data_IF_475644040819
#
_entry.id   IF_475644040819
#
_cell.length_a   1.000
_cell.length_b   1.000
_cell.length_c   1.000
_cell.angle_alpha   90.00
_cell.angle_beta   90.00
_cell.angle_gamma   90.00
#
_symmetry.space_group_name_H-M   'P 1'
#
loop_
_entity.id
_entity.type
_entity.pdbx_description
1 polymer ?
#
# COMPACT_ATOMS: atom_id res chain seq x y z
N UNK A 1 39.84 31.04 21.39
CA UNK A 1 38.79 30.78 21.98
C UNK A 1 38.40 29.12 20.97
N UNK A 2 38.89 27.81 21.73
CA UNK A 2 38.42 26.88 21.09
C UNK A 2 37.29 26.61 20.71
N UNK A 3 36.22 27.42 20.63
CA UNK A 3 34.68 27.01 20.52
C UNK A 3 34.28 27.97 18.90
N UNK A 4 35.89 28.29 18.23
CA UNK A 4 35.26 29.26 17.04
C UNK A 4 35.81 27.60 16.16
N UNK A 5 34.68 27.77 15.30
CA UNK A 5 36.11 26.38 13.68
C UNK A 5 36.49 27.44 12.73
N UNK A 6 37.66 27.64 12.58
CA UNK A 6 38.40 28.77 11.73
C UNK A 6 37.88 28.96 10.32
N UNK A 7 37.25 27.19 9.76
CA UNK A 7 37.32 27.40 8.45
C UNK A 7 36.06 27.57 8.26
N UNK A 8 34.95 27.80 9.03
CA UNK A 8 33.15 28.10 9.03
C UNK A 8 33.04 28.85 9.37
N UNK A 9 33.43 30.60 9.63
CA UNK A 9 33.14 31.49 11.37
C UNK A 9 32.11 31.16 11.54
N UNK A 10 31.75 30.41 12.32
CA UNK A 10 30.80 30.06 13.35
C UNK A 10 31.21 28.80 14.64
N UNK A 11 30.38 29.08 15.76
CA UNK A 11 30.98 28.38 16.74
C UNK A 11 30.19 26.97 16.72
N UNK A 12 31.18 26.18 17.47
CA UNK A 12 30.50 24.17 17.17
C UNK A 12 29.03 24.36 17.76
N UNK A 13 28.59 24.99 18.69
CA UNK A 13 27.47 24.96 18.78
C UNK A 13 26.15 25.33 18.21
N UNK A 14 26.44 26.39 17.24
CA UNK A 14 26.06 26.69 16.11
C UNK A 14 26.28 26.11 14.82
N UNK A 15 26.96 25.43 14.53
CA UNK A 15 26.99 24.25 13.34
C UNK A 15 26.37 23.02 13.64
N UNK A 16 26.27 22.62 15.07
CA UNK A 16 25.73 21.73 15.96
C UNK A 16 24.21 21.60 15.39
N UNK A 17 23.76 23.34 15.53
CA UNK A 17 22.03 23.35 15.48
C UNK A 17 22.03 23.49 13.76
N UNK A 18 22.90 24.02 13.08
CA UNK A 18 22.54 23.88 11.53
C UNK A 18 22.62 21.99 10.88
N UNK A 19 23.46 21.91 11.45
CA UNK A 19 23.64 20.38 11.01
C UNK A 19 22.03 19.36 11.29
N UNK A 20 21.45 19.42 12.64
CA UNK A 20 20.54 19.01 12.96
C UNK A 20 18.87 19.71 12.54
N UNK A 21 19.02 20.73 12.36
CA UNK A 21 18.03 21.45 11.28
C UNK A 21 17.72 21.15 9.84
N UNK A 22 19.43 21.22 9.55
CA UNK A 22 19.15 21.01 7.84
C UNK A 22 19.06 19.37 7.60
N UNK A 23 18.55 17.99 8.67
CA UNK A 23 17.83 16.86 8.60
C UNK A 23 16.41 17.19 8.45
N UNK A 24 15.87 18.20 8.97
CA UNK A 24 14.47 18.31 9.17
C UNK A 24 13.56 19.64 8.37
N UNK A 25 14.52 20.53 7.88
CA UNK A 25 14.12 21.36 6.92
C UNK A 25 14.83 21.85 5.62
N UNK A 26 14.46 22.28 4.79
CA UNK A 26 14.98 22.92 3.56
C UNK A 26 16.32 23.15 4.03
N UNK A 27 17.10 23.23 2.89
CA UNK A 27 19.04 23.88 3.08
C UNK A 27 18.41 25.74 2.89
N UNK A 28 17.31 26.35 2.62
CA UNK A 28 16.88 27.59 2.38
C UNK A 28 16.47 28.25 3.33
N UNK A 29 15.42 27.28 4.17
CA UNK A 29 15.02 27.63 5.27
C UNK A 29 16.06 27.70 6.36
N UNK A 30 17.04 27.19 6.38
CA UNK A 30 18.13 27.08 7.51
C UNK A 30 18.67 27.89 7.09
N UNK A 31 19.01 28.37 5.76
CA UNK A 31 19.99 29.48 5.22
C UNK A 31 19.58 30.93 5.71
N UNK A 32 18.02 30.74 5.66
CA UNK A 32 17.92 32.57 5.73
C UNK A 32 17.76 32.36 7.53
N UNK A 33 17.10 31.55 8.48
CA UNK A 33 17.20 31.62 9.82
C UNK A 33 18.39 31.93 9.91
N UNK A 34 19.84 31.65 9.29
CA UNK A 34 20.79 31.81 9.93
C UNK A 34 21.99 32.66 9.39
N UNK A 35 21.42 33.59 8.41
CA UNK A 35 21.79 34.08 7.60
C UNK A 35 23.38 34.31 6.45
N UNK A 36 22.84 32.56 6.67
CA UNK A 36 24.18 31.55 5.63
C UNK A 36 24.02 31.61 4.04
N UNK A 37 24.56 31.03 3.10
CA UNK A 37 23.94 30.65 2.19
C UNK A 37 23.54 29.38 2.28
N UNK A 38 22.56 28.66 1.02
CA UNK A 38 21.85 27.20 1.05
C UNK A 38 23.02 26.51 0.73
N UNK A 39 23.52 26.94 -0.18
CA UNK A 39 25.01 26.03 -0.40
C UNK A 39 25.98 25.44 0.82
N UNK A 40 26.06 26.58 1.41
CA UNK A 40 26.84 26.17 2.75
C UNK A 40 26.41 25.39 3.73
N UNK A 41 24.77 25.60 3.67
CA UNK A 41 24.01 24.78 4.92
C UNK A 41 24.34 23.58 3.84
N UNK A 42 24.14 23.44 2.60
CA UNK A 42 23.90 21.92 2.15
C UNK A 42 25.49 21.20 2.44
N UNK A 43 26.86 22.01 2.23
CA UNK A 43 27.88 21.72 2.30
C UNK A 43 28.25 21.20 4.28
N UNK A 44 27.73 21.89 4.90
CA UNK A 44 27.59 21.69 6.25
C UNK A 44 26.91 20.18 6.67
N UNK A 45 25.68 19.85 5.53
CA UNK A 45 24.62 18.42 5.64
C UNK A 45 25.51 17.21 5.52
N UNK A 46 26.26 17.93 4.05
CA UNK A 46 26.69 16.33 3.13
C UNK A 46 28.37 15.83 4.13
N UNK A 47 29.13 16.54 4.86
CA UNK A 47 30.17 16.70 5.78
C UNK A 47 29.26 15.53 6.71
N UNK A 48 28.07 16.23 7.28
CA UNK A 48 27.54 15.47 8.29
C UNK A 48 27.05 14.01 8.53
N UNK A 49 26.61 14.21 7.00
CA UNK A 49 25.60 13.05 6.86
C UNK A 49 27.01 11.67 6.57
N UNK A 50 28.03 11.99 5.48
CA UNK A 50 29.09 11.41 5.80
C UNK A 50 30.02 10.89 7.33
N UNK A 51 29.63 11.91 8.17
CA UNK A 51 30.43 11.35 9.40
C UNK A 51 29.30 10.26 10.16
N UNK A 52 28.16 10.75 9.90
CA UNK A 52 27.03 9.27 10.06
C UNK A 52 27.00 8.27 9.55
N UNK A 53 26.75 8.34 8.28
CA UNK A 53 26.86 7.46 7.76
C UNK A 53 28.64 6.02 8.05
N UNK A 54 29.70 6.56 8.11
CA UNK A 54 31.09 6.49 8.77
C UNK A 54 30.53 6.03 10.26
N UNK A 55 30.13 6.35 11.25
CA UNK A 55 29.39 6.05 12.82
C UNK A 55 28.23 5.01 12.42
N UNK A 56 27.29 4.75 11.45
CA UNK A 56 26.29 3.94 11.92
C UNK A 56 26.55 2.30 11.57
N UNK A 57 27.42 2.11 11.21
CA UNK A 57 27.99 1.06 11.06
C UNK A 57 26.89 0.43 9.93
N UNK A 58 27.28 -1.61 10.71
CA UNK A 58 26.38 -2.19 9.40
C UNK A 58 25.43 -2.35 9.93
N UNK A 59 24.18 -2.71 8.93
CA UNK A 59 22.89 -2.39 9.46
C UNK A 59 22.28 -4.07 10.03
N UNK A 60 22.11 -4.34 10.88
CA UNK A 60 21.46 -5.94 11.50
C UNK A 60 20.45 -5.87 10.34
N UNK A 61 19.99 -6.87 10.40
CA UNK A 61 19.32 -7.45 9.02
C UNK A 61 17.67 -8.03 10.47
N UNK A 62 16.44 -7.34 10.03
CA UNK A 62 14.92 -7.91 10.71
C UNK A 62 14.53 -8.96 10.67
N UNK A 63 13.63 -9.13 11.32
CA UNK A 63 13.09 -10.28 11.60
C UNK A 63 11.93 -10.41 10.14
N UNK A 64 12.02 -9.18 9.61
CA UNK A 64 10.59 -8.56 8.94
C UNK A 64 11.47 -7.83 8.33
N UNK A 65 11.99 -8.13 7.01
CA UNK A 65 11.86 -7.30 5.90
C UNK A 65 10.97 -6.87 5.14
N UNK A 66 10.98 -5.93 5.03
CA UNK A 66 9.82 -4.89 4.06
C UNK A 66 10.71 -4.50 2.76
N UNK A 67 10.38 -4.80 1.59
CA UNK A 67 11.14 -4.52 0.20
C UNK A 67 9.92 -4.06 -0.42
N UNK A 68 10.44 -2.36 -1.04
CA UNK A 68 9.17 -1.70 -1.60
C UNK A 68 9.76 -1.22 -3.36
N UNK A 69 9.05 -0.75 -3.79
CA UNK A 69 9.99 -0.18 -5.00
C UNK A 69 9.39 1.48 -4.92
N UNK A 70 10.04 2.46 -5.24
CA UNK A 70 9.38 4.05 -5.19
C UNK A 70 10.49 4.84 -6.61
N UNK A 71 9.38 5.50 -7.31
CA UNK A 71 9.83 5.96 -8.22
C UNK A 71 10.46 7.32 -7.71
N UNK A 72 11.53 7.90 -7.39
CA UNK A 72 12.55 9.05 -6.30
C UNK A 72 13.53 9.50 -7.68
N UNK A 73 13.74 10.47 -7.12
CA UNK A 73 14.54 11.35 -8.30
C UNK A 73 15.24 11.06 -9.82
N UNK A 74 13.99 10.65 -10.14
CA UNK A 74 13.82 10.24 -11.45
C UNK A 74 14.11 8.99 -12.23
N UNK A 75 14.31 8.46 -10.97
CA UNK A 75 14.37 6.65 -11.12
C UNK A 75 14.00 5.75 -10.43
N UNK A 76 13.59 4.48 -10.32
CA UNK A 76 13.07 3.44 -9.52
C UNK A 76 14.15 3.15 -8.33
N UNK A 77 13.51 3.22 -7.28
CA UNK A 77 14.49 2.88 -6.69
C UNK A 77 14.27 1.58 -4.94
N UNK A 78 14.95 0.79 -4.73
CA UNK A 78 14.56 -0.19 -3.77
C UNK A 78 14.49 0.86 -2.19
N UNK A 79 13.62 0.40 -1.49
CA UNK A 79 13.31 0.79 -0.55
C UNK A 79 13.03 -0.20 0.75
N UNK A 80 14.03 -0.29 1.65
CA UNK A 80 14.24 -1.28 2.84
C UNK A 80 13.81 -1.16 4.32
N UNK A 81 12.82 -1.63 4.54
CA UNK A 81 12.02 -1.24 6.34
C UNK A 81 12.31 -2.85 6.58
N UNK A 82 12.63 -2.34 8.15
CA UNK A 82 12.34 -2.90 9.28
C UNK A 82 10.76 -2.91 9.59
N UNK A 83 10.05 -3.72 9.06
CA UNK A 83 8.38 -3.72 9.48
C UNK A 83 8.22 -3.88 10.93
N UNK A 84 9.03 -4.35 11.89
CA UNK A 84 8.16 -4.41 13.63
C UNK A 84 8.75 -3.43 13.99
N UNK A 85 9.70 -2.55 13.38
CA UNK A 85 10.09 -1.18 14.21
C UNK A 85 9.53 -0.07 13.25
N UNK A 86 8.84 0.17 12.14
CA UNK A 86 9.26 1.06 10.62
C UNK A 86 10.32 1.90 10.45
N UNK A 87 11.48 1.07 11.16
CA UNK A 87 12.70 2.01 10.76
C UNK A 87 12.76 1.65 9.09
N UNK A 88 13.33 2.68 7.73
CA UNK A 88 13.74 2.92 7.31
C UNK A 88 15.26 2.30 7.25
N UNK A 89 15.45 0.82 6.83
CA UNK A 89 17.04 0.65 6.98
C UNK A 89 17.75 1.01 5.82
N UNK A 90 17.51 1.14 4.56
CA UNK A 90 18.15 1.34 3.37
C UNK A 90 17.32 1.85 1.96
N UNK A 91 17.94 2.91 1.14
CA UNK A 91 17.58 2.62 -0.44
C UNK A 91 18.58 3.09 -1.24
N UNK A 92 18.31 1.93 -2.41
CA UNK A 92 19.57 1.66 -3.57
C UNK A 92 18.89 2.84 -4.75
N UNK A 93 20.48 2.74 -5.20
CA UNK A 93 20.18 3.69 -6.29
C UNK A 93 20.08 3.50 -7.60
N UNK A 94 19.30 2.23 -7.76
CA UNK A 94 18.76 1.13 -8.32
C UNK A 94 17.77 0.23 -8.27
N UNK A 95 16.88 0.05 -9.03
CA UNK A 95 16.09 -1.33 -8.62
C UNK A 95 16.48 -2.43 -9.34
N UNK A 96 17.58 -2.33 -9.70
CA UNK A 96 18.10 -3.50 -10.32
C UNK A 96 18.42 -4.68 -9.45
N UNK A 97 18.15 -6.07 -10.03
CA UNK A 97 18.47 -7.47 -9.20
C UNK A 97 19.90 -7.21 -8.33
N UNK A 98 21.23 -7.05 -9.03
CA UNK A 98 22.39 -6.84 -8.03
C UNK A 98 22.23 -5.80 -7.00
N UNK A 99 21.99 -4.88 -7.05
CA UNK A 99 21.41 -3.60 -6.08
C UNK A 99 20.69 -4.25 -5.09
N UNK A 100 19.27 -4.76 -5.05
CA UNK A 100 18.76 -5.31 -4.17
C UNK A 100 19.41 -6.67 -3.27
N UNK A 101 20.14 -7.80 -3.96
CA UNK A 101 20.59 -8.35 -3.57
C UNK A 101 21.79 -8.45 -2.55
N UNK A 102 22.71 -7.34 -3.14
CA UNK A 102 23.95 -6.78 -2.14
C UNK A 102 23.54 -6.18 -1.11
N UNK A 103 22.46 -5.27 -1.18
CA UNK A 103 21.97 -4.34 0.08
C UNK A 103 21.43 -5.51 1.10
N UNK A 104 20.40 -6.39 0.86
CA UNK A 104 20.10 -7.58 1.29
C UNK A 104 21.66 -8.26 2.18
N UNK A 105 22.53 -8.94 1.14
CA UNK A 105 23.72 -9.42 1.76
C UNK A 105 24.80 -8.12 2.72
N UNK A 106 24.65 -7.56 2.95
CA UNK A 106 25.10 -6.57 3.51
C UNK A 106 24.81 -6.52 5.15
N UNK A 107 23.56 -6.82 5.06
CA UNK A 107 23.03 -6.58 6.34
C UNK A 107 23.72 -8.00 7.36
N UNK A 108 24.06 -7.58 8.53
CA UNK A 108 25.00 -8.85 9.60
C UNK A 108 23.66 -9.48 9.64
N UNK A 109 23.74 -10.95 9.67
CA UNK A 109 22.88 -12.14 9.87
C UNK A 109 21.75 -12.52 9.17
N UNK A 110 21.83 -11.72 7.73
CA UNK A 110 20.71 -11.36 7.48
C UNK A 110 19.78 -12.76 6.97
N UNK A 111 20.82 -14.07 6.72
CA UNK A 111 20.19 -15.37 6.73
C UNK A 111 20.03 -16.32 7.76
N UNK A 112 19.96 -15.81 8.89
CA UNK A 112 19.57 -16.26 9.95
C UNK A 112 18.35 -15.32 10.63
N UNK A 113 18.37 -14.23 10.62
CA UNK A 113 17.28 -13.05 11.29
C UNK A 113 16.39 -12.77 10.54
N UNK A 114 16.18 -12.63 9.25
CA UNK A 114 14.87 -12.80 8.55
C UNK A 114 13.78 -13.49 8.13
N UNK A 115 13.25 -13.69 8.52
CA UNK A 115 12.08 -14.94 8.76
C UNK A 115 10.71 -14.69 7.56
N UNK A 116 10.65 -13.37 7.55
CA UNK A 116 9.56 -12.85 6.66
C UNK A 116 10.08 -11.77 5.88
N UNK A 117 9.72 -11.82 4.03
CA UNK A 117 10.00 -10.79 3.61
C UNK A 117 8.48 -10.26 3.22
N UNK A 118 7.80 -8.89 3.36
CA UNK A 118 6.84 -8.45 2.70
C UNK A 118 7.12 -7.61 1.12
N UNK A 119 6.35 -7.65 0.44
CA UNK A 119 6.55 -7.21 -0.79
C UNK A 119 5.49 -6.96 -1.93
N UNK A 120 5.62 -6.38 -3.07
CA UNK A 120 4.23 -6.29 -3.90
C UNK A 120 4.67 -7.36 -4.59
N UNK A 121 3.64 -7.87 -5.63
CA UNK A 121 3.60 -8.91 -6.69
C UNK A 121 4.54 -8.37 -7.57
N UNK A 122 5.79 -8.21 -7.33
CA UNK A 122 6.83 -8.26 -8.28
C UNK A 122 7.59 -9.15 -9.20
N UNK A 123 7.33 -9.48 -10.40
CA UNK A 123 7.94 -11.46 -10.68
C UNK A 123 9.60 -11.20 -10.21
N UNK A 124 9.92 -10.39 -10.51
CA UNK A 124 11.95 -9.58 -10.15
C UNK A 124 12.28 -10.10 -8.61
N UNK A 125 11.47 -9.38 -7.99
CA UNK A 125 12.02 -9.33 -6.34
C UNK A 125 11.74 -10.68 -6.20
N UNK A 126 10.74 -11.32 -6.72
CA UNK A 126 10.32 -12.79 -6.02
C UNK A 126 11.71 -13.26 -6.47
N UNK A 127 12.16 -13.70 -7.67
CA UNK A 127 13.06 -14.53 -7.70
C UNK A 127 14.75 -14.50 -7.12
N UNK A 128 14.80 -13.00 -7.23
CA UNK A 128 15.75 -12.56 -6.17
C UNK A 128 15.48 -12.99 -4.52
N UNK A 129 14.94 -12.63 -3.74
CA UNK A 129 14.46 -12.51 -2.52
C UNK A 129 14.76 -14.70 -2.15
N UNK A 130 13.94 -15.43 -3.06
CA UNK A 130 14.08 -16.78 -3.13
C UNK A 130 15.44 -17.81 -3.18
N UNK A 131 16.22 -16.77 -4.37
CA UNK A 131 17.56 -16.85 -4.71
C UNK A 131 18.53 -16.57 -2.91
N UNK A 132 18.95 -15.54 -2.76
CA UNK A 132 18.85 -14.93 -1.41
C UNK A 132 18.99 -15.21 0.04
N UNK A 133 17.46 -15.95 -0.09
CA UNK A 133 16.38 -15.89 1.59
C UNK A 133 15.80 -17.13 1.39
N UNK A 134 15.97 -18.09 1.05
CA UNK A 134 15.73 -19.69 0.38
C UNK A 134 14.90 -20.22 2.01
N UNK A 135 14.91 -19.33 3.32
CA UNK A 135 14.24 -19.83 4.56
C UNK A 135 13.40 -18.85 4.93
N UNK A 136 13.21 -17.80 4.07
CA UNK A 136 12.75 -16.54 4.68
C UNK A 136 11.03 -17.09 3.52
N UNK A 137 9.94 -16.92 4.31
CA UNK A 137 8.82 -16.85 3.47
C UNK A 137 8.48 -15.26 3.04
N UNK A 138 8.01 -15.40 1.97
CA UNK A 138 7.12 -14.16 1.22
C UNK A 138 6.13 -13.64 1.58
N UNK A 139 5.48 -12.89 2.16
CA UNK A 139 4.21 -12.44 2.42
C UNK A 139 3.69 -10.96 1.55
N UNK A 140 2.95 -11.74 0.37
CA UNK A 140 2.62 -10.56 -0.70
C UNK A 140 1.24 -9.09 0.24
N UNK A 141 1.78 -8.54 -0.04
CA UNK A 141 1.34 -7.30 0.36
C UNK A 141 -0.20 -7.24 0.24
N UNK A 142 -1.06 -7.26 0.60
CA UNK A 142 -2.98 -7.04 0.73
C UNK A 142 -3.06 -6.29 -0.02
N UNK A 143 -2.53 -5.19 0.17
CA UNK A 143 -3.65 -3.62 -0.54
C UNK A 143 -3.31 -3.82 -1.91
N UNK A 144 -1.86 -4.54 -2.53
CA UNK A 144 -1.56 -4.75 -3.98
C UNK A 144 -2.69 -5.57 -4.65
N UNK A 145 -3.05 -6.48 -3.89
CA UNK A 145 -3.68 -7.44 -4.40
C UNK A 145 -5.55 -7.04 -4.50
N UNK A 146 -6.25 -6.19 -3.18
CA UNK A 146 -7.65 -5.76 -2.85
C UNK A 146 -7.10 -4.51 -4.12
N UNK A 147 -6.35 -3.35 -4.43
CA UNK A 147 -6.27 -2.72 -5.20
C UNK A 147 -6.16 -3.12 -6.73
N UNK A 148 -5.73 -4.34 -7.23
CA UNK A 148 -5.85 -4.81 -8.84
C UNK A 148 -7.10 -5.76 -8.55
N UNK A 149 -7.85 -5.99 -7.39
CA UNK A 149 -9.44 -6.17 -7.19
C UNK A 149 -9.77 -5.25 -8.04
N UNK A 150 -9.84 -3.75 -7.44
CA UNK A 150 -10.62 -2.52 -7.24
C UNK A 150 -10.56 -2.05 -8.83
N UNK A 151 -9.86 -2.42 -9.31
CA UNK A 151 -9.11 -1.57 -10.69
C UNK A 151 -10.05 -2.49 -11.82
N UNK A 152 -10.01 -3.95 -11.34
CA UNK A 152 -10.61 -4.75 -12.26
C UNK A 152 -12.28 -4.43 -12.37
N UNK A 153 -12.77 -4.15 -10.98
CA UNK A 153 -13.88 -4.08 -10.87
C UNK A 153 -14.84 -3.01 -11.44
N UNK A 154 -13.62 -1.90 -11.47
CA UNK A 154 -14.63 -0.56 -11.99
C UNK A 154 -14.35 -1.23 -13.70
N UNK A 155 -13.57 -1.61 -14.31
CA UNK A 155 -13.21 -1.74 -15.79
C UNK A 155 -14.78 -2.91 -16.05
N UNK A 156 -14.81 -3.94 -15.51
CA UNK A 156 -15.95 -4.91 -15.54
C UNK A 156 -16.95 -4.12 -15.12
N UNK A 157 -17.50 -3.04 -14.12
CA UNK A 157 -18.66 -2.21 -13.99
C UNK A 157 -19.21 -1.41 -15.39
N UNK A 158 -18.24 -0.60 -15.59
CA UNK A 158 -18.64 -0.11 -16.90
C UNK A 158 -19.13 -0.64 -18.15
N UNK A 159 -18.44 -2.15 -18.29
CA UNK A 159 -18.86 -2.89 -19.14
C UNK A 159 -20.04 -3.68 -18.96
N UNK A 160 -20.31 -3.98 -17.55
CA UNK A 160 -21.70 -4.54 -17.41
C UNK A 160 -22.82 -3.15 -17.11
N UNK A 161 -22.36 -2.17 -16.85
CA UNK A 161 -23.44 -1.06 -16.85
C UNK A 161 -23.60 -0.50 -18.23
N UNK A 162 -23.05 -0.90 -19.08
CA UNK A 162 -23.64 -0.43 -20.63
C UNK A 162 -24.32 -1.23 -21.39
N UNK A 163 -24.12 -2.75 -20.70
CA UNK A 163 -24.61 -4.11 -21.42
C UNK A 163 -26.25 -4.19 -21.13
N UNK A 164 -26.43 -3.83 -19.11
CA UNK A 164 -27.69 -3.89 -19.02
C UNK A 164 -28.34 -2.71 -19.53
N UNK A 165 -27.93 -1.14 -19.31
CA UNK A 165 -28.82 -0.44 -20.09
C UNK A 165 -29.13 -0.78 -21.90
N UNK A 166 -28.33 -1.07 -22.49
CA UNK A 166 -28.91 -1.66 -24.00
C UNK A 166 -29.93 -2.99 -23.63
N UNK A 167 -29.59 -3.58 -22.53
CA UNK A 167 -30.56 -4.94 -22.74
C UNK A 167 -32.03 -3.97 -22.07
N UNK A 168 -31.87 -3.39 -21.54
CA UNK A 168 -33.41 -2.68 -20.51
C UNK A 168 -33.59 -1.35 -21.76
N UNK A 169 -33.20 -1.50 -22.36
CA UNK A 169 -33.89 -0.18 -23.87
C UNK A 169 -33.96 -1.09 -24.82
N UNK A 170 -33.82 -2.53 -25.22
CA UNK A 170 -34.72 -3.32 -26.17
C UNK A 170 -35.72 -3.91 -25.38
N UNK A 171 -35.50 -3.99 -23.92
CA UNK A 171 -36.73 -5.27 -23.51
C UNK A 171 -38.06 -5.30 -24.03
N UNK A 172 -39.03 -5.91 -24.39
CA UNK A 172 -40.41 -5.67 -24.92
C UNK A 172 -41.28 -5.57 -23.64
N UNK A 173 -40.95 -5.83 -22.56
CA UNK A 173 -42.14 -5.71 -21.08
C UNK A 173 -41.86 -4.11 -20.34
N UNK A 174 -42.52 -3.35 -21.26
CA UNK A 174 -42.86 -1.95 -20.80
C UNK A 174 -43.39 -1.87 -18.99
N UNK A 175 -43.41 -2.84 -18.59
CA UNK A 175 -43.63 -2.43 -17.10
C UNK A 175 -43.39 -2.51 -16.06
N UNK A 176 -42.16 -2.86 -16.26
CA UNK A 176 -41.03 -2.88 -15.01
C UNK A 176 -39.69 -2.15 -15.86
N UNK A 177 -39.65 -1.58 -17.21
CA UNK A 177 -38.95 -0.79 -18.08
C UNK A 177 -38.50 0.53 -17.27
N UNK A 178 -39.55 1.33 -16.52
CA UNK A 178 -39.23 2.60 -16.30
C UNK A 178 -38.18 2.81 -15.06
N UNK A 179 -39.18 1.91 -13.77
CA UNK A 179 -38.24 1.45 -12.82
C UNK A 179 -36.97 0.77 -12.89
N UNK A 180 -36.41 -0.14 -13.62
CA UNK A 180 -35.14 -0.16 -14.42
C UNK A 180 -34.57 0.63 -14.55
N UNK A 181 -34.82 1.61 -15.51
CA UNK A 181 -33.99 2.87 -15.92
C UNK A 181 -33.88 4.03 -14.89
N UNK A 182 -34.64 4.02 -13.95
CA UNK A 182 -34.63 4.71 -12.71
C UNK A 182 -33.12 4.24 -12.07
N UNK A 183 -33.54 2.92 -11.43
CA UNK A 183 -32.61 1.80 -10.59
C UNK A 183 -31.26 2.50 -11.19
N UNK A 184 -31.06 2.31 -13.07
CA UNK A 184 -29.87 2.43 -13.75
C UNK A 184 -29.39 3.91 -13.79
N UNK A 185 -30.25 4.75 -13.71
CA UNK A 185 -30.06 6.38 -13.41
C UNK A 185 -29.37 6.49 -11.95
N UNK A 186 -30.47 6.00 -11.33
CA UNK A 186 -29.23 6.35 -9.55
C UNK A 186 -27.47 5.33 -9.41
N UNK A 187 -27.46 3.74 -10.07
CA UNK A 187 -26.52 3.46 -10.59
C UNK A 187 -25.65 4.48 -10.63
N UNK A 188 -25.63 5.16 -11.81
CA UNK A 188 -24.95 5.80 -12.88
C UNK A 188 -24.49 7.28 -12.12
N UNK A 189 -25.38 7.35 -11.06
CA UNK A 189 -25.17 8.98 -10.69
C UNK A 189 -23.84 8.52 -9.03
N UNK A 190 -24.04 7.32 -8.69
CA UNK A 190 -23.23 6.96 -7.72
C UNK A 190 -22.10 6.04 -8.13
N UNK A 191 -21.42 6.23 -8.85
CA UNK A 191 -19.90 5.49 -9.37
C UNK A 191 -19.20 4.56 -8.88
N UNK A 192 -19.43 4.93 -7.29
CA UNK A 192 -18.52 4.28 -6.24
C UNK A 192 -19.15 3.01 -5.46
N UNK A 193 -20.27 2.82 -5.98
CA UNK A 193 -21.38 1.77 -4.98
C UNK A 193 -20.90 0.32 -5.58
N UNK A 194 -19.83 0.21 -6.51
CA UNK A 194 -18.87 -1.14 -6.33
C UNK A 194 -17.65 -0.95 -6.05
N UNK A 195 -17.23 0.09 -5.72
CA UNK A 195 -15.57 0.42 -5.76
C UNK A 195 -15.09 0.59 -4.21
N UNK A 196 -16.33 0.58 -2.75
CA UNK A 196 -16.45 0.70 -1.75
C UNK A 196 -16.45 -0.75 -1.40
N UNK A 197 -15.79 -0.75 -0.50
CA UNK A 197 -15.67 -2.69 0.17
C UNK A 197 -17.08 -2.71 0.61
N UNK A 198 -17.32 -4.36 0.70
CA UNK A 198 -18.66 -4.50 1.33
C UNK A 198 -18.76 -4.13 2.91
N UNK A 199 -18.41 -3.93 3.58
CA UNK A 199 -18.21 -3.24 5.30
C UNK A 199 -18.83 -1.63 4.90
N UNK A 200 -17.58 -0.84 4.06
CA UNK A 200 -18.32 0.45 3.86
C UNK A 200 -19.67 0.21 2.81
N UNK A 201 -20.22 -0.43 2.45
CA UNK A 201 -21.72 -0.52 1.52
C UNK A 201 -22.40 -0.55 3.15
N UNK A 202 -22.30 -1.77 3.57
CA UNK A 202 -23.02 -1.72 4.77
C UNK A 202 -23.13 -1.21 5.98
N UNK A 203 -22.48 -0.24 6.22
CA UNK A 203 -22.46 1.53 6.54
C UNK A 203 -23.04 2.05 6.43
N UNK A 204 -23.37 2.32 5.07
CA UNK A 204 -24.42 3.23 4.34
C UNK A 204 -25.91 2.77 3.60
N UNK A 205 -26.63 3.22 4.13
CA UNK A 205 -28.01 2.16 4.21
C UNK A 205 -28.25 2.76 2.83
N UNK A 206 -28.33 3.83 2.36
CA UNK A 206 -28.91 4.59 0.63
C UNK A 206 -28.32 3.49 0.19
N UNK A 207 -26.62 3.23 0.05
CA UNK A 207 -26.15 2.27 -0.99
C UNK A 207 -25.85 0.94 -0.68
N UNK A 208 -26.29 0.48 0.81
CA UNK A 208 -26.64 -1.09 0.41
C UNK A 208 -28.36 -1.33 -0.29
N UNK A 209 -28.67 -0.39 -0.15
CA UNK A 209 -30.40 -0.46 -0.66
C UNK A 209 -29.95 -0.76 -1.94
N UNK A 210 -28.96 0.56 -2.47
CA UNK A 210 -29.13 0.64 -3.80
C UNK A 210 -28.15 -0.57 -4.60
N UNK A 211 -27.49 -1.15 -3.78
CA UNK A 211 -26.63 -2.30 -4.33
C UNK A 211 -27.64 -3.42 -3.97
N UNK A 212 -28.58 -3.76 -3.34
CA UNK A 212 -29.16 -5.07 -3.36
C UNK A 212 -30.32 -4.58 -4.22
N UNK A 213 -30.96 -3.66 -4.36
CA UNK A 213 -32.09 -3.43 -5.53
C UNK A 213 -31.22 -3.78 -6.94
N UNK A 214 -29.95 -3.13 -7.18
CA UNK A 214 -29.30 -3.44 -8.25
C UNK A 214 -29.53 -5.10 -8.55
N UNK A 215 -28.20 -5.81 -7.64
CA UNK A 215 -28.70 -7.39 -7.52
C UNK A 215 -29.76 -7.81 -8.04
N UNK A 216 -31.11 -7.55 -7.24
CA UNK A 216 -31.92 -8.52 -7.56
C UNK A 216 -32.52 -8.30 -8.54
N UNK A 217 -32.26 -7.10 -9.53
CA UNK A 217 -33.16 -6.73 -10.54
C UNK A 217 -32.01 -7.36 -12.23
N UNK A 218 -30.78 -7.36 -11.59
CA UNK A 218 -29.64 -7.49 -12.88
C UNK A 218 -28.83 -8.32 -12.30
N UNK A 219 -28.84 -10.08 -12.14
CA UNK A 219 -28.11 -11.03 -12.29
C UNK A 219 -26.37 -10.49 -12.92
N UNK A 220 -26.15 -9.68 -13.93
CA UNK A 220 -25.09 -9.23 -14.07
C UNK A 220 -24.76 -8.09 -12.86
N UNK A 221 -24.78 -7.61 -12.16
CA UNK A 221 -24.61 -6.55 -11.10
C UNK A 221 -24.62 -7.64 -9.83
N UNK A 222 -24.97 -8.82 -9.22
CA UNK A 222 -24.81 -9.16 -8.68
C UNK A 222 -23.84 -10.43 -9.03
N UNK A 223 -23.58 -10.76 -10.16
CA UNK A 223 -22.14 -11.46 -10.59
C UNK A 223 -20.97 -10.54 -9.85
N UNK A 224 -21.06 -9.48 -10.54
CA UNK A 224 -19.92 -8.55 -10.35
C UNK A 224 -19.76 -8.33 -8.92
N UNK A 225 -20.84 -8.61 -7.66
CA UNK A 225 -20.62 -8.13 -6.58
C UNK A 225 -20.09 -9.43 -5.87
N UNK A 226 -20.51 -10.84 -6.64
CA UNK A 226 -20.11 -11.59 -5.65
C UNK A 226 -18.43 -12.20 -6.21
N UNK A 227 -18.25 -11.57 -7.60
CA UNK A 227 -16.84 -11.29 -7.71
C UNK A 227 -16.01 -10.66 -7.46
N UNK A 228 -16.61 -9.43 -6.56
CA UNK A 228 -15.44 -8.50 -5.41
C UNK A 228 -15.67 -8.88 -4.19
N UNK A 229 -16.71 -9.20 -3.74
CA UNK A 229 -16.45 -9.81 -2.25
C UNK A 229 -15.87 -11.06 -2.30
N UNK A 230 -16.30 -11.88 -3.21
CA UNK A 230 -15.45 -13.10 -2.93
C UNK A 230 -14.02 -12.87 -2.65
N UNK A 231 -13.63 -12.10 -3.37
CA UNK A 231 -12.09 -12.19 -3.45
C UNK A 231 -11.70 -10.89 -1.92
N UNK A 232 -12.39 -10.22 -1.32
CA UNK A 232 -12.19 -9.44 -0.29
C UNK A 232 -12.53 -10.27 0.78
N UNK A 233 -13.38 -11.14 0.81
CA UNK A 233 -13.25 -12.23 2.21
C UNK A 233 -12.27 -13.05 2.13
N UNK A 234 -11.44 -13.62 1.18
CA UNK A 234 -10.38 -14.05 1.50
C UNK A 234 -9.42 -13.57 2.68
N UNK A 235 -9.00 -12.42 2.41
CA UNK A 235 -8.10 -11.81 3.74
C UNK A 235 -9.45 -11.72 5.03
N UNK A 236 -10.86 -12.07 5.25
CA UNK A 236 -11.05 -12.39 6.33
C UNK A 236 -11.35 -13.68 7.10
N UNK A 237 -10.71 -14.62 6.54
CA UNK A 237 -10.23 -16.13 7.02
C UNK A 237 -9.55 -16.03 7.88
N UNK A 238 -10.15 -16.92 8.90
CA UNK A 238 -9.27 -17.07 10.58
C UNK A 238 -8.03 -17.95 10.30
N UNK A 239 -8.07 -18.74 9.61
CA UNK A 239 -6.57 -19.13 8.76
C UNK A 239 -5.96 -19.57 7.60
N UNK A 240 -4.94 -20.21 7.08
CA UNK A 240 -5.14 -20.32 5.64
C UNK A 240 -5.47 -21.45 5.10
N UNK A 241 -5.95 -22.55 5.88
CA UNK A 241 -7.42 -23.25 5.49
C UNK A 241 -8.30 -22.69 4.24
N UNK A 242 -9.13 -21.64 5.42
CA UNK A 242 -10.28 -21.40 4.74
C UNK A 242 -9.70 -20.34 3.72
N UNK A 243 -9.06 -19.16 4.09
CA UNK A 243 -8.60 -18.75 2.96
C UNK A 243 -8.27 -19.53 1.50
N UNK A 244 -7.27 -20.68 1.70
CA UNK A 244 -7.11 -21.39 0.26
C UNK A 244 -8.62 -21.77 -0.35
N UNK A 245 -9.73 -22.00 0.55
CA UNK A 245 -11.12 -22.52 0.85
C UNK A 245 -12.02 -21.42 -0.17
N UNK A 246 -11.72 -20.53 0.08
CA UNK A 246 -12.23 -19.08 -0.29
C UNK A 246 -11.41 -18.53 -1.59
N UNK A 247 -9.96 -19.03 -1.66
CA UNK A 247 -9.40 -18.86 -2.73
C UNK A 247 -10.09 -19.87 -4.09
N UNK A 248 -10.29 -20.84 -3.96
CA UNK A 248 -10.78 -21.92 -4.68
C UNK A 248 -12.54 -21.99 -4.99
N UNK A 249 -12.91 -21.00 -3.98
CA UNK A 249 -14.63 -20.98 -4.49
C UNK A 249 -14.56 -19.32 -5.34
N UNK A 250 -13.80 -18.57 -4.59
CA UNK A 250 -13.65 -17.13 -5.63
C UNK A 250 -13.37 -17.47 -7.26
N UNK A 251 -12.20 -18.76 -7.39
CA UNK A 251 -11.92 -18.96 -8.76
C UNK A 251 -13.23 -19.76 -9.70
N UNK A 252 -13.76 -19.92 -9.00
CA UNK A 252 -14.90 -20.78 -9.69
C UNK A 252 -16.33 -19.88 -10.53
N UNK A 253 -16.39 -18.39 -9.74
CA UNK A 253 -16.79 -17.32 -10.31
C UNK A 253 -16.43 -16.83 -11.01
N UNK A 254 -14.94 -16.94 -11.88
CA UNK A 254 -14.22 -15.95 -12.83
C UNK A 254 -14.44 -17.37 -14.22
N UNK A 255 -14.73 -16.10 -15.44
CA UNK A 255 -15.77 -17.31 -16.66
C UNK A 255 -14.05 -17.93 -16.99
N UNK A 256 -14.18 -18.55 -17.57
CA UNK A 256 -12.90 -20.08 -18.13
C UNK A 256 -12.75 -19.20 -19.09
N UNK A 257 -11.72 -19.37 -19.96
CA UNK A 257 -11.02 -18.60 -21.06
C UNK A 257 -11.45 -19.93 -22.39
N UNK A 258 -12.01 -21.02 -22.18
CA UNK A 258 -12.22 -22.42 -23.74
C UNK A 258 -13.98 -22.04 -23.66
N UNK A 259 -13.73 -21.93 -25.01
CA UNK A 259 -14.98 -21.91 -25.75
C UNK A 259 -16.55 -22.50 -24.92
N UNK A 260 -15.83 -24.15 -25.01
CA UNK A 260 -17.00 -24.93 -24.32
C UNK A 260 -17.05 -24.95 -22.67
N UNK A 261 -16.54 -24.31 -22.35
CA UNK A 261 -16.70 -23.74 -20.76
C UNK A 261 -16.70 -22.68 -20.39
N UNK A 262 -17.25 -21.64 -21.30
CA UNK A 262 -17.93 -20.59 -21.76
C UNK A 262 -19.30 -20.88 -21.54
N UNK A 263 -19.83 -21.50 -22.40
CA UNK A 263 -20.98 -22.12 -22.73
C UNK A 263 -21.67 -22.74 -21.25
N UNK A 264 -20.68 -23.72 -20.58
CA UNK A 264 -21.67 -23.48 -19.40
C UNK A 264 -21.36 -23.18 -18.49
N UNK A 265 -20.04 -21.82 -17.94
CA UNK A 265 -20.30 -20.74 -17.35
C UNK A 265 -21.32 -20.31 -17.29
N UNK A 266 -21.48 -20.02 -18.52
CA UNK A 266 -22.83 -18.84 -19.14
C UNK A 266 -24.10 -19.28 -18.77
N UNK A 267 -24.41 -20.56 -18.87
CA UNK A 267 -25.47 -21.07 -18.35
C UNK A 267 -25.93 -21.34 -16.97
N UNK A 268 -24.44 -21.81 -16.15
CA UNK A 268 -24.43 -22.06 -14.62
C UNK A 268 -25.11 -20.39 -14.03
N UNK A 269 -24.66 -19.46 -14.41
CA UNK A 269 -24.62 -18.62 -14.04
C UNK A 269 -25.49 -17.21 -14.14
N UNK A 270 -25.85 -17.79 -15.99
CA UNK A 270 -27.09 -16.44 -16.55
C UNK A 270 -26.49 -15.22 -16.56
N UNK A 271 -25.15 -15.24 -16.99
CA UNK A 271 -24.22 -13.74 -17.56
C UNK A 271 -23.41 -13.87 -18.27
N UNK A 272 -23.29 -13.01 -19.31
CA UNK A 272 -21.79 -12.93 -20.16
C UNK A 272 -20.83 -12.83 -19.93
N UNK A 273 -19.72 -14.17 -19.93
CA UNK A 273 -18.21 -14.33 -19.83
C UNK A 273 -17.75 -13.03 -19.69
N UNK A 274 -18.09 -12.85 -21.07
CA UNK A 274 -17.49 -11.32 -21.63
C UNK A 274 -17.08 -10.34 -21.05
N UNK A 275 -18.10 -9.99 -20.40
CA UNK A 275 -18.69 -8.76 -18.72
C UNK A 275 -17.62 -9.06 -17.90
N UNK A 276 -16.76 -10.06 -17.89
CA UNK A 276 -16.08 -10.24 -16.42
C UNK A 276 -14.62 -10.37 -17.51
N UNK A 277 -14.36 -10.71 -18.10
CA UNK A 277 -12.96 -11.01 -19.14
C UNK A 277 -11.55 -10.42 -18.29
N UNK A 278 -11.92 -9.22 -17.68
CA UNK A 278 -10.48 -8.82 -17.07
C UNK A 278 -10.57 -9.44 -15.69
N UNK A 279 -11.38 -10.00 -14.98
CA UNK A 279 -10.58 -11.20 -14.11
C UNK A 279 -10.13 -12.22 -13.94
N UNK A 280 -10.34 -12.85 -15.38
CA UNK A 280 -8.99 -13.87 -16.06
C UNK A 280 -7.65 -13.75 -15.96
N UNK A 281 -7.35 -12.30 -15.95
CA UNK A 281 -6.09 -11.75 -15.92
C UNK A 281 -5.54 -11.69 -13.56
N UNK A 282 -6.88 -11.44 -13.07
CA UNK A 282 -6.57 -11.62 -11.73
C UNK A 282 -6.70 -12.65 -11.39
N UNK A 283 -7.42 -14.00 -11.98
CA UNK A 283 -7.24 -15.64 -11.84
C UNK A 283 -5.61 -15.65 -11.91
N UNK A 284 -5.51 -15.48 -13.09
CA UNK A 284 -4.09 -15.83 -13.45
C UNK A 284 -3.08 -15.50 -12.32
N UNK A 285 -3.25 -14.03 -11.80
CA UNK A 285 -2.52 -13.48 -10.79
C UNK A 285 -2.69 -13.88 -9.47
N UNK A 286 -3.51 -14.43 -9.06
CA UNK A 286 -3.77 -15.57 -7.67
C UNK A 286 -3.17 -16.38 -7.75
N UNK A 287 -3.66 -17.20 -9.22
CA UNK A 287 -2.65 -18.77 -9.00
C UNK A 287 -1.05 -18.68 -9.29
N UNK A 288 -0.42 -17.92 -9.54
CA UNK A 288 0.71 -17.70 -9.73
C UNK A 288 1.52 -17.40 -8.18
N UNK A 289 0.91 -16.65 -7.48
CA UNK A 289 1.11 -16.04 -6.78
C UNK A 289 -0.21 -16.51 -5.17
N UNK A 290 -0.23 -17.16 -5.00
CA UNK A 290 -1.21 -17.77 -4.28
C UNK A 290 -0.08 -18.79 -2.49
N UNK A 291 0.73 -19.01 -3.26
CA UNK A 291 1.57 -19.15 -1.98
C UNK A 291 1.59 -18.44 -1.03
N UNK A 292 2.26 -17.21 -1.46
CA UNK A 292 2.65 -16.55 -0.82
C UNK A 292 1.58 -15.29 -0.28
N UNK A 293 0.45 -15.36 -1.10
CA UNK A 293 -0.79 -14.58 -0.40
C UNK A 293 -1.03 -15.53 0.78
N UNK A 294 -1.04 -16.70 0.52
CA UNK A 294 -1.78 -17.85 1.69
C UNK A 294 -0.31 -17.87 2.93
N UNK A 295 0.90 -17.11 2.61
CA UNK A 295 1.48 -17.15 3.35
C UNK A 295 1.43 -15.76 4.49
N UNK A 296 0.49 -14.87 4.27
CA UNK A 296 -0.39 -13.73 4.64
C UNK A 296 -1.19 -14.70 6.19
N UNK A 297 -1.67 -15.79 6.29
CA UNK A 297 -2.47 -16.48 7.35
C UNK A 297 -0.87 -17.43 8.46
N UNK A 298 -0.19 -17.63 7.84
CA UNK A 298 0.79 -18.31 8.94
C UNK A 298 1.51 -17.91 9.88
N UNK A 299 1.12 -16.67 9.59
CA UNK A 299 1.59 -16.17 11.35
C UNK A 299 0.48 -15.47 12.41
N UNK A 300 1.11 -15.27 13.55
CA UNK A 300 0.21 -14.89 15.01
C UNK A 300 -0.17 -13.47 14.47
N UNK A 301 0.29 -12.88 13.98
CA UNK A 301 0.11 -11.18 13.65
C UNK A 301 0.39 -10.98 11.93
N UNK A 302 -0.89 -10.49 11.37
CA UNK A 302 -0.68 -10.49 9.87
C UNK A 302 0.44 -9.81 9.37
N UNK A 303 1.24 -9.74 8.66
CA UNK A 303 2.11 -8.79 8.19
C UNK A 303 1.89 -7.69 6.80
N UNK A 304 1.77 -6.78 6.87
CA UNK A 304 1.64 -5.85 5.95
C UNK A 304 2.21 -4.68 5.41
N UNK A 305 2.28 -4.68 4.25
CA UNK A 305 3.11 -3.58 3.97
C UNK A 305 3.13 -2.10 4.11
N UNK A 306 2.01 -1.81 4.92
CA UNK A 306 1.57 -0.42 5.75
C UNK A 306 2.44 0.39 5.82
N UNK A 307 3.26 -0.32 6.78
CA UNK A 307 4.91 -0.01 7.11
C UNK A 307 5.45 0.81 6.37
N UNK A 308 5.80 0.12 5.08
CA UNK A 308 6.75 0.57 3.60
C UNK A 308 6.02 1.44 3.61
N UNK A 309 4.57 1.63 3.53
CA UNK A 309 4.00 2.02 2.59
C UNK A 309 3.79 4.03 3.31
N UNK A 310 3.87 3.83 4.63
CA UNK A 310 3.99 5.05 5.54
C UNK A 310 5.10 5.66 5.75
N UNK A 311 6.63 4.79 5.08
CA UNK A 311 7.60 5.11 4.90
C UNK A 311 7.50 5.92 3.51
N UNK A 312 7.24 4.95 2.52
CA UNK A 312 7.06 5.54 1.48
C UNK A 312 6.56 7.41 0.91
N UNK A 313 5.26 7.20 1.83
CA UNK A 313 4.97 8.69 1.61
C UNK A 313 5.58 9.68 2.84
N UNK A 314 6.24 9.07 3.79
CA UNK A 314 7.54 10.35 4.25
C UNK A 314 8.47 10.25 3.13
N UNK A 315 9.42 9.39 2.52
CA UNK A 315 10.03 9.73 1.17
C UNK A 315 10.02 10.63 0.39
N UNK A 316 8.50 10.21 -0.02
CA UNK A 316 8.33 11.07 -0.97
C UNK A 316 7.73 12.93 0.01
N UNK A 317 7.47 13.16 0.66
CA UNK A 317 7.12 14.09 1.35
C UNK A 317 8.45 14.98 1.60
N UNK A 318 9.44 14.43 1.96
CA UNK A 318 11.09 15.01 1.97
C UNK A 318 11.14 15.54 0.56
N UNK A 319 10.95 14.58 -0.46
CA UNK A 319 11.73 15.04 -1.71
C UNK A 319 10.69 16.04 -2.23
N UNK A 320 9.33 15.91 -2.39
CA UNK A 320 8.49 17.21 -2.63
C UNK A 320 9.31 18.46 -1.94
N UNK A 321 8.91 18.29 -0.31
CA UNK A 321 9.81 19.69 0.21
C UNK A 321 10.92 19.96 0.41
N UNK A 322 11.99 19.43 -0.17
CA UNK A 322 13.42 19.40 -1.16
C UNK A 322 13.64 20.36 -2.46
N UNK A 323 12.28 20.17 -3.24
CA UNK A 323 12.30 20.72 -4.72
C UNK A 323 14.05 20.80 -5.16
N UNK A 324 14.23 19.10 -5.31
CA UNK A 324 15.53 19.40 -6.07
C UNK A 324 16.93 18.46 -5.46
N UNK A 325 16.62 18.18 -4.07
CA UNK A 325 17.54 17.09 -3.71
C UNK A 325 18.06 15.61 -4.65
N UNK A 326 19.05 15.65 -4.59
CA UNK A 326 19.88 14.58 -5.60
C UNK A 326 19.38 13.04 -4.65
N UNK A 327 19.44 12.10 -5.14
CA UNK A 327 18.94 11.02 -4.42
C UNK A 327 20.27 10.70 -3.32
N UNK A 328 21.70 10.98 -3.02
CA UNK A 328 22.27 10.82 -1.95
C UNK A 328 21.99 11.67 -1.01
N UNK A 329 21.50 12.98 -1.25
CA UNK A 329 20.14 14.20 0.36
C UNK A 329 19.92 13.68 0.50
N UNK A 330 18.53 13.36 -0.12
CA UNK A 330 17.62 12.21 0.14
C UNK A 330 17.48 11.21 0.87
N UNK A 331 18.46 10.44 0.58
CA UNK A 331 18.61 9.14 0.96
C UNK A 331 19.16 9.08 2.50
N UNK A 332 20.08 10.27 2.95
CA UNK A 332 20.18 10.79 3.74
C UNK A 332 19.76 11.56 4.98
N UNK A 333 19.25 12.47 4.71
CA UNK A 333 17.87 12.81 4.73
C UNK A 333 17.10 11.89 5.59
N UNK A 334 15.98 11.13 4.74
CA UNK A 334 15.51 9.63 5.20
C UNK A 334 15.89 8.99 6.09
N UNK A 335 17.23 8.34 6.28
CA UNK A 335 17.31 7.04 6.86
C UNK A 335 17.93 7.58 8.50
N UNK A 336 18.44 9.20 8.16
CA UNK A 336 19.05 9.92 9.45
C UNK A 336 17.91 11.14 10.58
N UNK A 337 16.96 11.09 9.48
CA UNK A 337 16.05 11.90 9.94
C UNK A 337 15.25 11.09 11.36
N UNK A 338 15.21 9.79 11.07
CA UNK A 338 14.41 8.64 11.35
C UNK A 338 15.13 8.90 12.95
N UNK A 339 16.15 8.56 12.87
CA UNK A 339 17.53 8.19 14.26
C UNK A 339 17.59 9.51 14.89
N UNK A 340 17.81 11.03 14.13
CA UNK A 340 18.36 11.95 14.75
C UNK A 340 17.02 12.71 15.69
N UNK A 341 15.88 12.66 15.17
CA UNK A 341 14.79 13.18 15.30
C UNK A 341 13.54 12.56 16.36
N UNK A 342 13.52 11.52 15.90
CA UNK A 342 13.18 10.53 16.86
C UNK A 342 13.12 8.62 16.95
N UNK A 343 13.90 8.30 18.00
CA UNK A 343 13.34 7.51 18.16
C UNK A 343 11.92 7.03 18.36
N UNK A 344 11.82 6.55 17.63
CA UNK A 344 10.15 6.46 17.36
C UNK A 344 10.19 4.75 17.64
N UNK A 345 9.53 4.70 18.69
CA UNK A 345 9.83 3.41 19.45
C UNK A 345 8.22 2.90 18.79
N UNK A 346 7.89 2.70 17.74
CA UNK A 346 6.66 1.98 17.15
C UNK A 346 7.35 0.32 17.36
N UNK A 347 7.46 -0.20 18.35
CA UNK A 347 7.41 -1.46 18.21
C UNK A 347 6.02 -1.95 18.54
N UNK A 348 5.36 -3.01 17.44
CA UNK A 348 4.10 -3.41 17.67
C UNK A 348 3.51 -4.06 18.97
N UNK A 349 4.54 -3.82 20.39
CA UNK A 349 4.08 -3.83 21.70
C UNK A 349 3.67 -2.46 22.10
N UNK A 350 4.57 -1.87 21.46
CA UNK A 350 4.23 -0.09 22.01
C UNK A 350 2.58 0.56 21.35
N UNK A 351 2.69 0.16 20.06
CA UNK A 351 1.12 0.78 19.18
C UNK A 351 0.14 -0.46 20.13
N UNK A 352 0.34 -1.28 20.12
CA UNK A 352 -0.43 -2.15 21.13
C UNK A 352 -0.88 -1.61 22.86
N UNK A 353 0.32 -1.17 23.36
CA UNK A 353 0.20 -0.36 24.68
C UNK A 353 -0.71 0.85 24.55
N UNK A 354 -0.03 1.71 22.95
CA UNK A 354 -0.77 2.99 23.04
C UNK A 354 -2.06 3.01 22.84
N UNK A 355 -2.99 2.05 21.96
CA UNK A 355 -3.99 2.00 21.85
C UNK A 355 -5.10 1.27 22.77
N UNK A 356 -3.73 0.52 23.68
CA UNK A 356 -4.79 0.19 24.89
C UNK A 356 -4.99 1.75 26.14
N UNK A 357 -3.98 2.14 26.09
CA UNK A 357 -4.15 3.88 26.72
C UNK A 357 -5.12 4.78 26.56
N UNK A 358 -5.61 4.79 24.87
CA UNK A 358 -6.00 5.77 24.09
C UNK A 358 -8.17 5.14 24.05
N UNK A 359 -8.07 3.99 24.18
CA UNK A 359 -9.12 3.26 23.74
C UNK A 359 -10.38 2.43 25.02
N UNK A 360 -9.30 2.67 26.22
CA UNK A 360 -9.87 1.73 27.16
C UNK A 360 -9.38 0.10 26.70
N UNK A 361 -9.87 -0.65 27.64
CA UNK A 361 -9.32 -2.22 27.47
C UNK A 361 -10.59 -3.15 26.73
N UNK A 362 -10.79 -2.65 25.84
CA UNK A 362 -11.64 -3.96 24.53
C UNK A 362 -11.69 -5.28 25.35
N UNK A 363 -12.57 -5.21 25.73
CA UNK A 363 -12.69 -6.60 26.94
C UNK A 363 -14.05 -7.12 25.77
N UNK A 364 -13.57 -7.80 24.23
CA UNK A 364 -14.03 -8.14 23.70
C UNK A 364 -13.49 -9.33 22.81
N UNK A 365 -13.29 -9.86 22.40
CA UNK A 365 -12.67 -11.33 21.54
C UNK A 365 -12.68 -10.32 20.18
N UNK A 366 -11.59 -9.40 20.21
CA UNK A 366 -11.15 -8.65 19.01
C UNK A 366 -10.98 -9.69 17.92
N UNK A 367 -11.35 -9.86 16.61
CA UNK A 367 -11.24 -10.26 15.71
C UNK A 367 -9.87 -9.90 15.60
N UNK A 368 -8.77 -11.06 15.19
CA UNK A 368 -7.60 -11.01 14.93
C UNK A 368 -6.67 -10.13 14.14
N UNK A 369 -7.96 -9.52 13.06
CA UNK A 369 -7.41 -9.24 12.11
C UNK A 369 -8.03 -7.64 12.27
N UNK A 370 -6.93 -6.43 12.48
CA UNK A 370 -7.87 -5.56 11.93
C UNK A 370 -9.05 -4.94 10.73
N UNK A 371 -9.85 -4.27 10.42
CA UNK A 371 -10.17 -4.09 8.73
C UNK A 371 -9.63 -2.99 8.48
N UNK A 372 -9.54 -2.93 6.95
CA UNK A 372 -9.15 -1.79 6.72
C UNK A 372 -9.40 -0.64 6.69
N UNK A 373 -10.25 -0.26 7.71
CA UNK A 373 -10.65 0.83 8.73
C UNK A 373 -9.94 1.14 9.46
N UNK A 374 -9.86 0.14 9.92
CA UNK A 374 -8.80 -0.20 11.36
C UNK A 374 -7.55 -0.12 10.97
N UNK A 375 -6.90 -0.72 10.17
CA UNK A 375 -5.72 0.00 9.27
C UNK A 375 -5.33 1.65 8.85
N UNK A 376 -6.16 1.81 8.73
CA UNK A 376 -6.47 3.62 7.99
C UNK A 376 -6.74 4.75 9.30
N UNK A 377 -7.22 3.63 10.48
CA UNK A 377 -7.25 4.56 11.23
C UNK A 377 -6.22 4.24 12.37
N UNK A 378 -5.64 3.43 12.09
CA UNK A 378 -3.66 3.46 13.01
C UNK A 378 -2.85 4.50 12.18
N UNK A 379 -3.22 4.56 11.09
CA UNK A 379 -2.56 5.84 9.93
C UNK A 379 -3.45 7.02 10.69
N UNK A 380 -4.29 7.49 10.95
CA UNK A 380 -4.97 8.59 11.66
C UNK A 380 -4.28 8.63 12.74
N UNK A 381 -4.10 7.69 13.65
CA UNK A 381 -3.39 8.11 14.63
C UNK A 381 -2.08 8.20 14.91
N UNK A 382 -1.56 8.67 13.79
CA UNK A 382 0.09 9.27 13.70
C UNK A 382 -0.66 10.92 13.28
N UNK A 383 -1.41 11.42 13.83
CA UNK A 383 -1.45 12.71 14.28
C UNK A 383 -0.03 13.96 14.78
N UNK A 384 0.42 14.46 14.40
CA UNK A 384 -0.17 15.82 14.14
C UNK A 384 0.20 16.45 13.05
N UNK A 385 -0.20 15.77 11.67
CA UNK A 385 -0.09 16.61 10.28
C UNK A 385 -1.25 16.23 9.35
N UNK A 386 -2.31 17.43 9.51
CA UNK A 386 -3.44 17.10 8.64
C UNK A 386 -3.59 16.46 7.52
N UNK A 387 -3.68 15.12 7.55
CA UNK A 387 -3.48 14.08 6.39
C UNK A 387 -4.93 13.85 6.30
N UNK A 388 -5.74 14.60 5.58
CA UNK A 388 -7.34 14.20 5.33
C UNK A 388 -7.34 12.64 4.65
N UNK A 389 -8.03 12.05 5.37
CA UNK A 389 -8.60 10.62 4.96
C UNK A 389 -8.39 10.28 3.87
N UNK A 390 -8.13 9.09 3.18
CA UNK A 390 -8.16 8.60 1.83
C UNK A 390 -9.62 8.93 1.15
N UNK A 391 -10.52 8.83 1.94
CA UNK A 391 -11.72 9.23 1.84
C UNK A 391 -12.15 10.79 1.01
N UNK A 392 -11.71 11.98 2.01
CA UNK A 392 -11.57 12.87 1.61
C UNK A 392 -10.54 13.78 0.55
N UNK A 393 -9.59 13.14 0.24
CA UNK A 393 -8.77 13.19 -1.31
C UNK A 393 -10.38 13.26 -2.24
N UNK A 394 -10.43 14.78 -3.00
CA UNK A 394 -10.65 14.69 -4.41
C UNK A 394 -10.10 13.92 -5.06
N UNK A 395 -10.08 12.99 -5.46
CA UNK A 395 -9.63 11.97 -6.85
C UNK A 395 -9.66 12.47 -8.02
N UNK A 396 -10.36 13.47 -8.21
CA UNK A 396 -10.54 14.23 -9.47
C UNK A 396 -9.78 15.47 -9.74
N UNK A 397 -8.77 15.41 -8.81
CA UNK A 397 -7.36 16.24 -8.83
C UNK A 397 -6.35 15.69 -9.21
N UNK A 398 -6.27 14.65 -8.59
CA UNK A 398 -5.10 13.92 -8.40
C UNK A 398 -4.55 14.07 -10.00
N UNK A 399 -2.92 14.58 -10.26
CA UNK A 399 -2.09 14.88 -11.44
C UNK A 399 -2.27 13.52 -12.08
N UNK A 400 -2.38 12.54 -11.90
CA UNK A 400 -2.54 11.05 -12.36
C UNK A 400 -3.77 10.72 -13.23
N UNK A 401 -4.82 11.53 -12.97
CA UNK A 401 -5.81 11.50 -14.05
C UNK A 401 -5.90 12.46 -14.85
N UNK A 402 -5.40 13.32 -15.21
CA UNK A 402 -5.76 14.70 -15.47
C UNK A 402 -5.02 14.63 -17.04
N UNK A 403 -4.20 13.50 -17.75
CA UNK A 403 -3.92 12.93 -18.99
C UNK A 403 -4.23 11.73 -19.61
N UNK A 404 -5.62 11.93 -19.90
CA UNK A 404 -6.63 10.43 -20.64
C UNK A 404 -7.87 11.65 -20.82
#
# INVERSE_FOLDING_TARGET
>A
FSSVIDNKQMTKRLLDQIRRESFRRTFAEVADDYGYSATLIAQIFDEYAEELETSRGPVVAPKILGIDEKHICHAMRGVFVDVETGVLLEMTENNKADDIISTIESMVDYDKNIQYVTMDMANGYRSFVEECLPNAKIVVDRFHVIHDLWRKTSSAKSSVYRYVCNKVAHDPDSSQKEQRKELLALAGKDPWVFRYSAKAVAENKDRLALMADLCLNFPEFNHLRLLKEGLERIYDSADRFEAKQKCDEWRELVPPSGDAQIAEWEQQYGVKAELYKEYRSLKRTLNRWEEYILNYFDSEIPYTNAVSEGINSMVERINIVGSGYGFRRLRAKCIFYNTAARRVRYSAKAIKKDLSKRFGYITGPVSPFPSIVESMSIVEAWEPWDIKPLSALDWEDHPLLRDK
#
